data_IF_945896980549
#
_entry.id   IF_945896980549
#
_cell.length_a   1.000
_cell.length_b   1.000
_cell.length_c   1.000
_cell.angle_alpha   90.00
_cell.angle_beta   90.00
_cell.angle_gamma   90.00
#
_symmetry.space_group_name_H-M   'P 1'
#
loop_
_entity.id
_entity.type
_entity.pdbx_description
1 polymer ?
#
# COMPACT_ATOMS: atom_id res chain seq x y z
N UNK A 1 2.26 -65.25 80.64
CA UNK A 1 0.98 -65.71 80.28
C UNK A 1 1.45 -64.74 78.89
N UNK A 2 1.16 -65.05 77.97
CA UNK A 2 1.39 -64.20 76.88
C UNK A 2 2.55 -63.48 76.42
N UNK A 3 3.35 -63.86 75.15
CA UNK A 3 3.72 -62.66 74.27
C UNK A 3 4.34 -63.82 72.85
N UNK A 4 4.62 -65.08 72.79
CA UNK A 4 5.40 -65.80 71.92
C UNK A 4 4.79 -66.40 70.82
N UNK A 5 3.51 -65.98 71.14
CA UNK A 5 2.48 -66.76 70.26
C UNK A 5 1.86 -65.19 69.02
N UNK A 6 2.39 -64.14 69.66
CA UNK A 6 1.82 -63.44 68.84
C UNK A 6 2.75 -62.95 67.50
N UNK A 7 4.45 -63.51 67.65
CA UNK A 7 5.43 -63.05 66.70
C UNK A 7 5.22 -64.48 65.63
N UNK A 8 5.19 -65.18 66.28
CA UNK A 8 5.03 -66.76 65.43
C UNK A 8 4.02 -66.42 64.12
N UNK A 9 2.43 -65.80 65.04
CA UNK A 9 1.37 -65.93 63.98
C UNK A 9 1.65 -64.72 63.04
N UNK A 10 2.59 -63.60 63.48
CA UNK A 10 3.09 -62.09 62.80
C UNK A 10 3.69 -62.39 61.61
N UNK A 11 4.95 -63.75 61.96
CA UNK A 11 5.88 -64.20 60.85
C UNK A 11 5.06 -64.82 59.68
N UNK A 12 3.67 -65.37 60.57
CA UNK A 12 2.97 -66.54 59.72
C UNK A 12 2.38 -65.74 58.83
N UNK A 13 1.91 -64.43 59.09
CA UNK A 13 0.91 -63.71 58.38
C UNK A 13 2.05 -62.80 57.41
N UNK A 14 2.83 -62.49 57.81
CA UNK A 14 4.12 -62.01 57.06
C UNK A 14 4.41 -62.76 55.60
N UNK A 15 4.86 -64.36 55.83
CA UNK A 15 4.82 -64.99 54.75
C UNK A 15 3.93 -65.26 54.17
N UNK A 16 2.77 -65.69 54.25
CA UNK A 16 1.24 -65.54 53.57
C UNK A 16 1.05 -64.56 52.77
N UNK A 17 1.60 -63.40 53.51
CA UNK A 17 1.65 -61.63 52.85
C UNK A 17 2.55 -61.90 50.95
N UNK A 18 3.47 -62.12 51.46
CA UNK A 18 4.94 -62.24 50.74
C UNK A 18 4.40 -63.24 49.86
N UNK A 19 4.25 -63.94 49.83
CA UNK A 19 3.49 -65.25 48.87
C UNK A 19 2.49 -64.58 48.32
N UNK A 20 1.16 -63.97 48.67
CA UNK A 20 0.51 -63.54 48.04
C UNK A 20 1.01 -62.12 47.29
N UNK A 21 1.73 -61.48 47.57
CA UNK A 21 2.17 -60.27 46.41
C UNK A 21 3.33 -61.12 45.73
N UNK A 22 4.22 -62.04 45.84
CA UNK A 22 4.86 -62.73 44.71
C UNK A 22 3.83 -63.41 43.56
N UNK A 23 2.47 -63.64 44.08
CA UNK A 23 1.68 -64.12 43.06
C UNK A 23 0.90 -63.27 42.34
N UNK A 24 1.05 -61.96 43.04
CA UNK A 24 0.42 -60.84 42.24
C UNK A 24 1.26 -60.26 41.38
N UNK A 25 2.55 -60.48 41.45
CA UNK A 25 3.37 -60.27 40.55
C UNK A 25 3.68 -60.93 39.39
N UNK A 26 3.41 -62.54 39.93
CA UNK A 26 3.76 -63.06 38.59
C UNK A 26 2.47 -63.48 37.74
N UNK A 27 1.48 -63.14 38.15
CA UNK A 27 -0.15 -63.05 37.74
C UNK A 27 0.03 -61.55 36.92
N UNK A 28 0.54 -60.40 37.44
CA UNK A 28 0.76 -59.32 36.54
C UNK A 28 1.62 -59.56 35.38
N UNK A 29 2.92 -59.85 36.04
CA UNK A 29 3.78 -60.38 34.59
C UNK A 29 3.38 -61.15 33.51
N UNK A 30 2.31 -62.27 33.71
CA UNK A 30 2.34 -63.33 33.17
C UNK A 30 0.71 -62.40 31.90
N UNK A 31 -0.01 -61.95 32.71
CA UNK A 31 -0.49 -60.68 31.86
C UNK A 31 -0.21 -59.81 30.82
N UNK A 32 0.64 -59.10 31.49
CA UNK A 32 1.48 -57.98 30.74
C UNK A 32 2.23 -58.86 29.53
N UNK A 33 2.27 -60.12 29.56
CA UNK A 33 3.92 -60.65 28.63
C UNK A 33 2.60 -61.25 27.83
N UNK A 34 1.39 -61.91 28.33
CA UNK A 34 0.14 -62.27 27.51
C UNK A 34 -0.41 -61.07 26.53
N UNK A 35 -0.68 -59.77 26.77
CA UNK A 35 -0.81 -58.99 26.28
C UNK A 35 0.10 -58.47 25.21
N UNK A 36 1.37 -58.12 25.67
CA UNK A 36 2.61 -57.81 24.97
C UNK A 36 2.96 -58.83 23.73
N UNK A 37 2.52 -60.08 23.78
CA UNK A 37 2.40 -61.32 22.57
C UNK A 37 1.84 -61.32 21.87
N UNK A 38 0.70 -60.77 21.98
CA UNK A 38 -0.53 -60.54 20.86
C UNK A 38 -0.71 -58.73 20.61
N UNK A 39 -0.46 -58.30 21.09
CA UNK A 39 -0.84 -56.73 21.19
C UNK A 39 0.37 -55.48 21.10
N UNK A 40 0.39 -55.02 19.93
CA UNK A 40 1.46 -53.66 20.00
C UNK A 40 0.77 -52.30 20.29
N UNK A 41 1.99 -51.40 21.31
CA UNK A 41 1.81 -50.01 21.76
C UNK A 41 1.55 -49.64 19.50
N UNK A 42 0.66 -48.64 19.42
CA UNK A 42 0.64 -47.93 18.22
C UNK A 42 -0.67 -47.12 18.64
N UNK A 43 -0.70 -45.80 17.23
CA UNK A 43 -1.86 -44.84 17.35
C UNK A 43 -2.97 -45.17 16.57
N UNK A 44 -4.11 -44.90 17.28
CA UNK A 44 -5.08 -44.89 16.46
C UNK A 44 -4.92 -43.42 16.04
N UNK A 45 -5.69 -43.24 14.58
CA UNK A 45 -5.46 -42.37 14.23
C UNK A 45 -7.25 -41.85 13.84
N UNK A 46 -7.23 -40.59 14.27
CA UNK A 46 -8.88 -39.90 13.85
C UNK A 46 -9.18 -38.20 13.53
N UNK A 47 -10.18 -38.40 12.47
CA UNK A 47 -10.55 -37.37 11.75
C UNK A 47 -11.86 -37.02 12.54
N UNK A 48 -11.83 -35.51 12.76
CA UNK A 48 -13.22 -35.29 13.59
C UNK A 48 -13.75 -36.06 14.39
N UNK A 49 -13.83 -37.09 15.28
CA UNK A 49 -13.96 -37.82 15.88
C UNK A 49 -14.17 -39.35 15.25
N UNK A 50 -13.80 -39.40 14.03
CA UNK A 50 -14.40 -40.68 13.15
C UNK A 50 -13.02 -41.31 13.00
N UNK A 51 -12.83 -42.67 13.42
CA UNK A 51 -11.63 -43.54 13.28
C UNK A 51 -11.47 -43.98 11.92
N UNK A 52 -9.91 -43.40 11.43
CA UNK A 52 -9.83 -43.50 10.05
C UNK A 52 -8.66 -44.65 9.84
N UNK A 53 -7.93 -44.78 11.04
CA UNK A 53 -6.59 -46.15 11.24
C UNK A 53 -5.87 -45.99 12.01
N UNK A 54 -4.85 -46.66 11.46
CA UNK A 54 -3.48 -47.11 12.37
C UNK A 54 -2.16 -46.35 12.21
N UNK A 55 -1.47 -45.62 13.22
CA UNK A 55 -0.27 -45.67 12.66
C UNK A 55 0.63 -46.24 13.57
N UNK A 56 1.77 -46.88 13.26
CA UNK A 56 3.36 -47.25 14.12
C UNK A 56 4.03 -46.45 14.82
N UNK A 57 4.27 -45.30 13.19
CA UNK A 57 5.21 -43.78 13.72
C UNK A 57 4.02 -42.46 13.44
N UNK A 58 3.78 -42.11 14.42
CA UNK A 58 2.52 -40.89 14.66
C UNK A 58 3.91 -39.79 14.17
N UNK A 59 5.18 -39.78 14.05
CA UNK A 59 6.29 -38.10 14.40
C UNK A 59 6.25 -38.34 12.61
N UNK A 60 6.40 -39.61 11.88
CA UNK A 60 6.51 -39.75 10.37
C UNK A 60 5.22 -39.37 9.82
N UNK A 61 4.38 -39.76 9.72
CA UNK A 61 2.71 -39.51 9.35
C UNK A 61 2.83 -37.86 9.86
N UNK A 62 2.94 -37.22 10.72
CA UNK A 62 2.67 -35.40 11.15
C UNK A 62 4.02 -35.22 10.12
N UNK A 63 5.08 -35.58 10.15
CA UNK A 63 5.92 -35.25 9.23
C UNK A 63 5.38 -34.60 7.45
N UNK A 64 4.90 -36.19 7.00
CA UNK A 64 4.33 -35.96 5.57
C UNK A 64 3.35 -35.11 5.41
N UNK A 65 2.24 -35.12 6.49
CA UNK A 65 1.49 -34.17 6.46
C UNK A 65 1.52 -32.66 6.58
N UNK A 66 2.85 -32.38 7.32
CA UNK A 66 3.35 -31.43 7.50
C UNK A 66 4.36 -30.32 6.40
N UNK A 67 4.72 -31.67 5.66
CA UNK A 67 5.17 -31.23 4.04
C UNK A 67 4.33 -31.06 3.02
N UNK A 68 3.26 -31.95 2.73
CA UNK A 68 2.07 -31.56 2.19
C UNK A 68 1.70 -30.10 2.29
N UNK A 69 0.80 -29.71 3.99
CA UNK A 69 0.53 -28.53 4.24
C UNK A 69 1.46 -27.52 4.11
N UNK A 70 2.87 -27.69 3.54
CA UNK A 70 3.65 -26.63 3.22
C UNK A 70 4.23 -26.31 1.92
N UNK A 71 3.39 -27.03 1.71
CA UNK A 71 3.37 -27.07 -0.38
C UNK A 71 4.80 -26.70 -0.94
N UNK A 72 4.60 -27.04 -2.56
CA UNK A 72 5.84 -27.02 -3.36
C UNK A 72 6.34 -25.35 -3.39
N UNK A 73 7.64 -25.22 -3.05
CA UNK A 73 8.26 -23.79 -3.25
C UNK A 73 8.36 -23.70 -4.60
N UNK A 74 8.04 -24.30 -5.61
CA UNK A 74 8.23 -23.86 -7.32
C UNK A 74 7.55 -23.63 -7.91
N UNK A 75 5.85 -24.08 -7.14
CA UNK A 75 4.95 -23.67 -8.50
C UNK A 75 4.10 -23.02 -7.46
N UNK A 76 4.50 -21.72 -6.49
CA UNK A 76 3.88 -20.39 -6.18
C UNK A 76 3.15 -21.16 -5.75
N UNK A 77 2.79 -22.38 -5.12
CA UNK A 77 2.05 -22.74 -4.15
C UNK A 77 2.47 -22.18 -2.52
N UNK A 78 1.77 -21.98 -2.00
CA UNK A 78 2.88 -21.17 -0.25
C UNK A 78 2.20 -22.52 0.67
N UNK A 79 1.12 -22.23 0.90
CA UNK A 79 0.72 -24.02 1.68
C UNK A 79 -0.97 -24.00 1.40
N UNK A 80 -0.87 -25.69 1.99
CA UNK A 80 -2.12 -26.43 1.36
C UNK A 80 -2.76 -26.42 3.11
N UNK A 81 -4.36 -26.00 3.30
CA UNK A 81 -4.73 -25.98 4.12
C UNK A 81 -5.61 -27.46 4.76
N UNK A 82 -5.63 -28.54 5.15
CA UNK A 82 -6.03 -29.45 5.22
C UNK A 82 -7.42 -29.44 6.33
N UNK A 83 -8.73 -29.83 5.55
CA UNK A 83 -10.37 -29.89 6.04
C UNK A 83 -10.44 -30.06 7.49
N UNK A 84 -9.57 -31.02 8.47
CA UNK A 84 -9.46 -31.29 9.44
C UNK A 84 -8.26 -31.68 10.09
N UNK A 85 -7.71 -31.77 11.65
CA UNK A 85 -6.13 -32.04 11.96
C UNK A 85 -6.53 -33.19 12.16
N UNK A 86 -5.58 -34.49 12.05
CA UNK A 86 -5.67 -35.47 12.62
C UNK A 86 -5.49 -35.72 14.14
N UNK A 87 -6.62 -36.72 14.59
CA UNK A 87 -5.82 -37.21 16.70
C UNK A 87 -5.40 -37.98 17.01
N UNK A 88 -4.39 -38.42 17.24
CA UNK A 88 -3.29 -39.81 17.48
C UNK A 88 -3.69 -40.14 19.00
N UNK A 89 -4.34 -40.77 19.19
CA UNK A 89 -4.78 -41.39 20.79
C UNK A 89 -3.77 -42.91 20.77
N UNK A 90 -3.09 -43.12 21.86
CA UNK A 90 -2.06 -44.05 22.17
C UNK A 90 -3.11 -45.23 22.07
N UNK A 91 -2.88 -46.49 21.53
CA UNK A 91 -3.62 -48.06 22.30
C UNK A 91 -2.90 -48.73 21.80
N UNK A 92 -3.34 -50.14 22.22
CA UNK A 92 -2.96 -51.32 22.22
C UNK A 92 -3.73 -52.02 20.71
N UNK A 93 -2.86 -52.34 19.66
CA UNK A 93 -3.63 -53.37 18.02
C UNK A 93 -3.22 -54.55 18.47
N UNK A 94 -3.92 -55.29 18.10
CA UNK A 94 -3.34 -56.78 17.26
C UNK A 94 -2.81 -56.63 16.67
N UNK A 95 -1.52 -57.61 16.94
CA UNK A 95 -0.03 -58.02 15.77
C UNK A 95 -0.43 -58.39 14.03
N UNK A 96 -1.90 -58.68 14.46
CA UNK A 96 -2.23 -59.28 12.54
C UNK A 96 -2.95 -58.48 12.34
N UNK A 97 -2.96 -56.73 13.12
CA UNK A 97 -3.66 -56.19 11.88
C UNK A 97 -2.54 -54.92 11.77
N UNK A 98 -2.47 -54.24 9.89
CA UNK A 98 -1.12 -53.50 9.50
C UNK A 98 -1.33 -52.55 9.68
N UNK A 99 -0.62 -51.22 10.40
CA UNK A 99 -0.66 -49.83 10.17
C UNK A 99 -1.32 -49.34 8.58
N UNK A 100 -2.06 -48.49 8.49
CA UNK A 100 -2.40 -48.48 6.74
C UNK A 100 -1.74 -46.64 6.75
N UNK A 101 -1.09 -46.18 7.13
CA UNK A 101 -0.69 -44.96 7.16
C UNK A 101 -0.62 -43.93 5.89
N UNK A 102 -0.55 -44.66 4.64
CA UNK A 102 -0.68 -44.09 3.06
C UNK A 102 -1.94 -44.09 3.10
N UNK A 103 -3.14 -44.69 3.34
CA UNK A 103 -4.67 -44.47 3.45
C UNK A 103 -4.84 -43.00 4.29
N UNK A 104 -4.22 -43.26 5.47
CA UNK A 104 -4.61 -41.98 6.41
C UNK A 104 -4.18 -40.87 5.71
N UNK A 105 -2.95 -40.54 5.56
CA UNK A 105 -2.66 -39.84 4.37
C UNK A 105 -3.49 -39.24 3.24
N UNK A 106 -4.01 -40.21 3.02
CA UNK A 106 -4.66 -39.92 1.66
C UNK A 106 -6.01 -39.03 1.86
N UNK A 107 -6.32 -39.95 2.92
CA UNK A 107 -7.75 -39.43 3.66
C UNK A 107 -8.19 -38.12 3.80
N UNK A 108 -6.74 -37.47 4.77
CA UNK A 108 -6.39 -36.26 5.69
C UNK A 108 -5.83 -34.94 4.03
N UNK A 109 -5.36 -35.55 3.20
CA UNK A 109 -5.04 -34.65 2.18
C UNK A 109 -6.21 -34.60 1.08
N UNK A 110 -6.82 -35.68 1.03
CA UNK A 110 -8.33 -35.75 0.06
C UNK A 110 -8.97 -34.19 -0.20
N UNK A 111 -9.22 -33.34 0.55
CA UNK A 111 -9.77 -32.23 0.53
C UNK A 111 -8.84 -30.91 0.68
N UNK A 112 -7.45 -30.96 1.16
CA UNK A 112 -6.36 -30.25 0.88
C UNK A 112 -6.92 -28.77 -0.16
N UNK A 113 -6.99 -27.45 0.62
CA UNK A 113 -7.15 -26.37 0.05
C UNK A 113 -5.70 -25.63 -0.16
N UNK A 114 -5.80 -25.52 -1.73
CA UNK A 114 -5.05 -24.72 -2.08
C UNK A 114 -4.67 -23.24 -1.87
N UNK A 115 -3.27 -22.87 -1.29
CA UNK A 115 -3.50 -21.05 -0.87
C UNK A 115 -2.65 -20.43 -1.66
N UNK A 116 -2.47 -19.88 -2.73
CA UNK A 116 -0.96 -18.93 -3.20
C UNK A 116 -0.92 -17.49 -2.59
N UNK A 117 0.23 -17.30 -2.08
CA UNK A 117 0.77 -16.29 -1.48
C UNK A 117 1.46 -15.42 -2.39
N UNK A 118 0.78 -13.76 -2.08
CA UNK A 118 1.08 -12.44 -2.98
C UNK A 118 1.61 -11.28 -2.31
N UNK A 119 1.69 -10.03 -3.17
CA UNK A 119 1.64 -8.93 -2.56
C UNK A 119 0.81 -8.08 -3.16
N UNK A 120 0.39 -7.38 -2.69
CA UNK A 120 -0.54 -6.29 -3.18
C UNK A 120 -0.02 -5.14 -3.11
N UNK A 121 0.19 -4.29 -3.76
CA UNK A 121 0.67 -2.96 -3.72
C UNK A 121 -0.41 -2.00 -4.14
N UNK A 122 -0.50 -1.04 -2.56
CA UNK A 122 -1.64 -0.62 -2.58
C UNK A 122 -1.47 1.37 -2.31
N UNK A 123 -1.94 2.22 -3.12
CA UNK A 123 -1.90 3.36 -3.03
C UNK A 123 -2.93 4.33 -2.05
N UNK A 124 -2.83 4.72 -1.00
CA UNK A 124 -4.03 5.20 0.32
C UNK A 124 -4.99 4.31 0.52
N UNK A 125 -4.07 2.83 0.91
CA UNK A 125 -4.54 1.48 1.19
C UNK A 125 -5.61 1.04 0.42
N UNK A 126 -6.01 1.25 -0.75
CA UNK A 126 -6.08 0.41 -1.94
C UNK A 126 -5.34 -0.07 -2.56
N UNK A 127 -5.65 -1.35 -2.98
CA UNK A 127 -5.23 -2.93 -3.60
C UNK A 127 -5.02 -1.72 -5.24
N UNK A 128 -4.27 -2.35 -6.33
CA UNK A 128 -3.73 -1.24 -7.30
C UNK A 128 -3.12 -2.72 -8.34
N UNK A 129 -1.82 -3.32 -7.93
CA UNK A 129 -1.11 -3.74 -8.96
C UNK A 129 -0.73 -5.13 -7.87
N UNK A 130 -0.85 -6.40 -8.47
CA UNK A 130 0.43 -7.80 -7.19
C UNK A 130 1.22 -7.84 -8.05
N UNK A 131 2.15 -8.20 -7.20
CA UNK A 131 3.81 -9.05 -7.43
C UNK A 131 3.61 -10.57 -7.18
N UNK A 132 4.43 -11.63 -7.07
CA UNK A 132 4.67 -12.61 -6.63
C UNK A 132 5.15 -13.03 -5.31
N UNK A 133 6.22 -12.20 -5.02
CA UNK A 133 7.25 -12.06 -4.20
C UNK A 133 7.22 -10.65 -3.31
N UNK A 134 8.26 -10.44 -2.64
CA UNK A 134 8.22 -9.35 -1.71
C UNK A 134 9.04 -8.47 -1.71
N UNK A 135 10.05 -9.10 -2.54
CA UNK A 135 11.30 -8.59 -3.30
C UNK A 135 10.89 -7.49 -4.46
N UNK A 136 9.77 -8.59 -5.22
CA UNK A 136 9.41 -7.20 -6.35
C UNK A 136 8.82 -6.61 -5.53
N UNK A 137 7.54 -6.36 -4.53
CA UNK A 137 7.18 -5.40 -4.25
C UNK A 137 7.84 -4.48 -3.48
N UNK A 138 9.18 -4.46 -2.90
CA UNK A 138 10.13 -3.60 -2.45
C UNK A 138 10.57 -2.90 -3.77
N UNK A 139 10.98 -3.67 -4.70
CA UNK A 139 11.60 -3.20 -6.04
C UNK A 139 10.85 -1.47 -6.37
N UNK A 140 9.51 -2.18 -6.62
CA UNK A 140 8.72 -1.03 -7.15
C UNK A 140 8.54 -0.44 -6.30
N UNK A 141 8.06 0.05 -5.51
CA UNK A 141 8.41 0.63 -3.78
C UNK A 141 9.40 1.68 -4.39
N UNK A 142 10.72 1.52 -4.24
CA UNK A 142 11.69 1.93 -4.55
C UNK A 142 12.14 2.27 -5.74
N UNK A 143 11.73 1.85 -6.66
CA UNK A 143 11.82 2.53 -8.21
C UNK A 143 10.97 4.19 -8.17
N UNK A 144 9.48 3.75 -7.95
CA UNK A 144 8.84 5.13 -7.36
C UNK A 144 9.64 5.85 -6.69
N UNK A 145 9.97 5.52 -5.43
CA UNK A 145 10.65 6.48 -4.45
C UNK A 145 11.38 7.34 -5.32
N UNK A 146 12.72 6.49 -5.93
CA UNK A 146 13.84 7.11 -6.83
C UNK A 146 13.21 7.57 -8.20
N UNK A 147 11.97 7.61 -8.55
CA UNK A 147 11.19 8.46 -9.73
C UNK A 147 10.69 9.77 -9.04
N UNK A 148 10.93 10.48 -7.51
CA UNK A 148 10.11 11.04 -6.89
C UNK A 148 8.62 11.24 -7.23
N UNK A 149 7.98 10.29 -7.16
CA UNK A 149 6.73 10.15 -7.66
C UNK A 149 5.58 10.88 -6.68
N UNK A 150 4.44 11.20 -7.03
CA UNK A 150 3.93 12.45 -5.96
C UNK A 150 3.42 11.71 -4.91
N UNK A 151 2.89 10.29 -5.16
CA UNK A 151 2.18 9.58 -4.44
C UNK A 151 3.18 8.27 -3.18
N UNK A 152 4.98 8.80 -3.72
CA UNK A 152 5.69 7.85 -2.72
C UNK A 152 5.16 7.59 -0.52
N UNK A 153 4.76 8.61 -0.41
CA UNK A 153 4.10 8.49 1.08
C UNK A 153 2.79 8.04 1.06
N UNK A 154 1.97 7.49 0.49
CA UNK A 154 1.05 6.92 -0.15
C UNK A 154 0.81 5.31 0.13
N UNK A 155 2.34 4.81 -0.69
CA UNK A 155 2.21 3.55 -0.86
C UNK A 155 2.38 2.59 0.17
N UNK A 156 1.99 1.25 -0.23
CA UNK A 156 2.09 0.36 0.92
C UNK A 156 2.22 -0.91 0.65
N UNK A 157 2.30 -2.10 0.85
CA UNK A 157 2.65 -3.58 0.67
C UNK A 157 1.38 -4.56 1.50
N UNK A 158 0.70 -4.78 1.20
CA UNK A 158 0.16 -6.06 1.92
C UNK A 158 -0.04 -7.56 1.34
N UNK A 159 0.69 -8.13 1.97
CA UNK A 159 0.75 -9.72 2.13
C UNK A 159 -0.95 -9.78 2.29
N UNK A 160 -0.74 -11.05 0.88
CA UNK A 160 -2.40 -11.78 0.38
C UNK A 160 -2.47 -13.60 0.43
N UNK A 161 -3.28 -13.91 0.80
CA UNK A 161 -3.45 -15.37 0.57
C UNK A 161 -4.91 -15.78 -0.05
N UNK A 162 -4.89 -16.38 -1.24
CA UNK A 162 -6.02 -16.11 -2.50
C UNK A 162 -6.10 -17.91 -2.47
N UNK A 163 -7.37 -18.62 -2.56
CA UNK A 163 -7.69 -19.93 -3.53
C UNK A 163 -7.34 -19.77 -4.93
N UNK A 164 -7.45 -18.96 -5.55
CA UNK A 164 -7.63 -18.33 -7.15
C UNK A 164 -6.11 -17.65 -7.33
N UNK A 165 -5.09 -18.07 -8.04
CA UNK A 165 -4.25 -17.23 -8.97
C UNK A 165 -4.78 -15.93 -9.43
N UNK A 166 -3.95 -14.78 -9.12
CA UNK A 166 -3.78 -13.52 -9.59
C UNK A 166 -2.93 -13.45 -10.47
N UNK A 167 -3.39 -12.40 -11.77
CA UNK A 167 -2.39 -11.98 -12.84
C UNK A 167 -1.53 -11.26 -12.07
N UNK A 168 -0.11 -11.87 -12.11
CA UNK A 168 0.86 -10.85 -11.62
C UNK A 168 1.31 -10.65 -12.54
N UNK A 169 1.90 -8.60 -12.44
CA UNK A 169 2.12 -7.94 -13.09
C UNK A 169 4.15 -7.45 -13.19
N UNK A 170 4.40 -7.70 -13.68
CA UNK A 170 6.16 -7.85 -13.93
C UNK A 170 6.07 -6.37 -12.95
N UNK A 171 7.75 -6.39 -12.65
CA UNK A 171 7.90 -4.78 -11.60
C UNK A 171 7.98 -3.56 -12.33
N UNK A 172 8.13 -3.46 -14.10
CA UNK A 172 8.07 -2.16 -14.58
C UNK A 172 6.62 -2.44 -14.74
N UNK A 173 5.67 -2.60 -15.10
CA UNK A 173 4.82 -2.52 -15.64
C UNK A 173 3.43 -2.11 -14.58
N UNK A 174 4.43 -2.42 -13.30
CA UNK A 174 3.46 -2.12 -12.33
C UNK A 174 4.00 -0.72 -11.72
N UNK A 175 5.60 -0.60 -11.88
CA UNK A 175 5.79 1.53 -11.77
C UNK A 175 5.22 1.84 -12.62
N UNK A 176 5.24 1.78 -13.93
CA UNK A 176 4.28 2.36 -15.00
C UNK A 176 3.07 2.80 -14.64
N UNK A 177 2.00 2.01 -14.19
CA UNK A 177 0.64 2.08 -13.70
C UNK A 177 0.71 2.89 -12.41
N UNK A 178 1.98 3.08 -11.23
CA UNK A 178 1.30 3.71 -10.50
C UNK A 178 1.93 4.76 -10.44
N UNK A 179 3.20 5.23 -10.91
CA UNK A 179 3.98 6.54 -11.32
C UNK A 179 3.19 7.81 -11.36
N UNK A 180 2.86 8.66 -10.55
CA UNK A 180 2.34 10.08 -10.68
C UNK A 180 3.43 11.39 -10.67
N UNK A 181 3.23 11.68 -11.61
CA UNK A 181 4.69 13.07 -11.84
C UNK A 181 4.12 13.47 -10.27
N UNK A 182 5.48 14.54 -10.01
CA UNK A 182 5.82 15.16 -9.10
C UNK A 182 4.94 16.28 -9.15
N UNK A 183 4.41 16.92 -8.13
CA UNK A 183 3.79 18.40 -8.47
C UNK A 183 4.64 19.27 -7.40
N UNK A 184 4.93 20.60 -8.60
CA UNK A 184 5.83 21.15 -8.39
C UNK A 184 5.31 22.42 -7.47
N UNK A 185 5.54 21.93 -6.09
CA UNK A 185 4.93 22.85 -5.10
C UNK A 185 5.91 23.67 -5.01
N UNK A 186 5.83 25.67 -5.59
CA UNK A 186 6.31 26.94 -5.51
C UNK A 186 6.15 27.38 -4.28
N UNK A 187 6.99 27.25 -3.12
CA UNK A 187 6.54 27.87 -1.71
C UNK A 187 6.34 29.00 -2.56
N UNK A 188 5.34 29.64 -2.25
CA UNK A 188 4.89 31.05 -2.53
C UNK A 188 5.66 32.03 -1.11
N UNK A 189 6.96 32.44 -1.31
CA UNK A 189 6.95 33.09 -0.51
C UNK A 189 5.63 34.73 -0.76
N UNK A 190 5.41 35.28 0.61
CA UNK A 190 3.94 35.62 0.29
C UNK A 190 4.60 37.17 0.29
N UNK A 191 4.91 37.54 -1.09
CA UNK A 191 5.68 38.99 -1.02
C UNK A 191 4.35 39.97 -1.06
N UNK A 192 3.97 40.52 0.42
CA UNK A 192 3.55 41.44 0.63
C UNK A 192 3.94 42.48 0.56
N UNK A 193 4.32 42.96 -0.63
CA UNK A 193 5.59 44.28 -0.72
C UNK A 193 4.83 45.48 -1.80
N UNK A 194 4.72 46.04 -1.58
CA UNK A 194 4.59 47.41 -2.97
C UNK A 194 5.22 47.19 -4.38
N UNK A 195 4.78 47.45 -4.98
CA UNK A 195 5.38 47.13 -6.47
C UNK A 195 6.70 48.76 -6.67
N UNK A 196 7.64 48.16 -6.88
CA UNK A 196 9.30 48.63 -6.26
C UNK A 196 9.31 49.50 -7.77
N UNK A 197 8.79 49.62 -8.80
CA UNK A 197 9.06 50.35 -9.98
C UNK A 197 8.70 49.73 -11.33
N UNK A 198 8.71 50.10 -12.51
CA UNK A 198 8.47 49.76 -13.88
C UNK A 198 9.63 49.22 -14.35
N UNK A 199 10.02 48.48 -15.07
CA UNK A 199 10.82 48.04 -15.94
C UNK A 199 11.18 47.35 -17.52
N UNK A 200 12.07 48.30 -18.56
CA UNK A 200 11.75 48.06 -19.37
C UNK A 200 12.64 46.73 -20.00
N UNK A 201 13.86 46.68 -19.00
CA UNK A 201 14.90 45.53 -19.50
C UNK A 201 14.18 44.22 -19.52
N UNK A 202 15.21 42.98 -20.32
CA UNK A 202 14.66 42.18 -20.09
C UNK A 202 15.41 41.29 -19.72
N UNK A 203 15.13 40.50 -18.98
CA UNK A 203 15.51 39.89 -17.16
C UNK A 203 15.35 38.27 -17.82
N UNK A 204 16.58 37.51 -17.50
CA UNK A 204 16.02 36.51 -17.52
C UNK A 204 15.22 35.49 -16.18
N UNK A 205 14.19 35.13 -16.46
CA UNK A 205 13.42 34.25 -15.50
C UNK A 205 13.79 33.28 -14.84
N UNK A 206 14.20 32.34 -15.95
CA UNK A 206 14.23 31.32 -15.22
C UNK A 206 13.22 30.28 -16.16
N UNK A 207 11.97 30.71 -16.47
CA UNK A 207 10.51 30.11 -16.46
C UNK A 207 10.21 30.73 -17.86
N UNK A 208 10.10 29.96 -19.18
CA UNK A 208 9.44 30.39 -20.17
C UNK A 208 7.77 30.74 -20.34
N UNK A 209 7.32 31.81 -20.77
CA UNK A 209 5.70 32.26 -20.35
C UNK A 209 5.44 32.09 -22.12
N UNK A 210 3.81 30.97 -22.51
CA UNK A 210 3.35 31.57 -23.41
C UNK A 210 2.31 32.71 -23.12
N UNK A 211 1.98 33.10 -24.12
CA UNK A 211 0.91 33.78 -24.85
C UNK A 211 -0.41 33.84 -23.50
N UNK A 212 -1.32 33.99 -22.87
CA UNK A 212 -2.49 33.69 -21.84
C UNK A 212 -3.77 33.28 -22.20
N UNK A 213 -3.59 34.51 -23.45
CA UNK A 213 -4.76 34.76 -24.73
C UNK A 213 -4.24 35.30 -25.90
N UNK A 214 -5.30 34.74 -26.84
CA UNK A 214 -5.09 35.49 -28.34
C UNK A 214 -6.35 36.61 -28.11
N UNK A 215 -5.56 38.15 -28.64
CA UNK A 215 -6.21 38.90 -28.60
C UNK A 215 -5.76 40.06 -29.10
N UNK A 216 -6.28 41.65 -29.28
CA UNK A 216 -5.27 42.59 -29.62
C UNK A 216 -5.06 43.94 -28.96
N UNK A 217 -3.24 44.27 -28.71
CA UNK A 217 -2.96 44.73 -27.58
C UNK A 217 -3.43 46.31 -27.95
N UNK A 218 -4.18 46.43 -26.75
CA UNK A 218 -4.72 48.05 -26.48
C UNK A 218 -3.95 48.99 -25.89
N UNK A 219 -3.45 48.22 -24.54
CA UNK A 219 -2.38 49.38 -23.94
C UNK A 219 -1.29 48.79 -23.35
N UNK A 220 -0.23 48.74 -24.15
CA UNK A 220 1.37 48.59 -23.89
C UNK A 220 1.73 48.80 -22.46
N UNK A 221 2.92 48.33 -22.14
CA UNK A 221 3.54 48.35 -20.80
C UNK A 221 4.15 49.87 -20.67
N UNK A 222 4.31 50.70 -19.84
CA UNK A 222 4.80 52.00 -19.46
C UNK A 222 3.89 52.64 -19.82
N UNK A 223 2.85 52.32 -20.89
CA UNK A 223 2.18 53.92 -21.69
C UNK A 223 1.19 54.39 -20.48
N UNK A 224 0.82 55.66 -20.80
CA UNK A 224 0.02 56.91 -20.28
C UNK A 224 1.10 57.38 -19.08
N UNK A 225 0.21 58.64 -18.24
CA UNK A 225 0.80 59.24 -17.30
C UNK A 225 0.95 58.74 -16.28
N UNK A 226 0.08 57.93 -15.81
CA UNK A 226 0.98 56.83 -14.49
C UNK A 226 1.53 55.71 -14.91
N UNK A 227 2.47 55.50 -16.02
CA UNK A 227 2.96 54.17 -16.88
C UNK A 227 2.12 52.82 -16.36
N UNK A 228 1.52 52.40 -17.49
CA UNK A 228 0.60 51.44 -17.40
C UNK A 228 1.47 49.78 -17.09
N UNK A 229 1.09 49.35 -15.85
CA UNK A 229 1.70 48.33 -15.14
C UNK A 229 1.62 47.03 -15.79
N UNK A 230 1.20 46.98 -16.73
CA UNK A 230 1.24 45.61 -17.61
C UNK A 230 0.99 45.44 -19.03
N UNK A 231 0.45 44.27 -19.86
CA UNK A 231 -0.56 44.46 -21.40
C UNK A 231 -1.26 44.27 -21.23
N UNK A 232 -2.46 45.34 -21.44
CA UNK A 232 -3.71 45.18 -22.17
C UNK A 232 -3.98 44.25 -23.43
N UNK A 233 -4.52 42.93 -23.47
CA UNK A 233 -5.12 42.18 -24.50
C UNK A 233 -6.69 42.06 -24.46
N UNK A 234 -7.32 42.69 -25.57
CA UNK A 234 -8.42 42.97 -25.74
C UNK A 234 -8.93 41.71 -26.54
N UNK A 235 -9.99 41.21 -26.31
CA UNK A 235 -10.80 39.84 -26.57
C UNK A 235 -12.00 39.83 -26.24
N UNK A 236 -13.14 39.16 -26.34
CA UNK A 236 -14.19 38.84 -25.47
C UNK A 236 -14.35 38.22 -24.37
N UNK A 237 -15.30 38.85 -24.21
CA UNK A 237 -16.01 38.31 -22.58
C UNK A 237 -16.15 36.75 -22.24
N UNK A 238 -15.42 36.30 -21.68
CA UNK A 238 -15.84 34.95 -21.51
C UNK A 238 -14.61 34.03 -21.80
N UNK A 239 -13.80 34.33 -22.62
CA UNK A 239 -12.81 33.85 -23.31
C UNK A 239 -11.66 33.14 -22.36
N UNK A 240 -11.41 32.15 -22.26
CA UNK A 240 -10.35 31.46 -21.14
C UNK A 240 -8.94 32.19 -21.47
N UNK A 241 -8.57 32.34 -20.11
CA UNK A 241 -7.28 32.64 -19.72
C UNK A 241 -6.37 31.50 -19.47
N UNK A 242 -5.23 31.05 -20.00
CA UNK A 242 -4.55 30.16 -19.79
C UNK A 242 -2.81 30.68 -18.51
N UNK A 243 -2.87 30.10 -17.82
CA UNK A 243 -1.49 30.39 -17.37
C UNK A 243 -0.54 30.67 -17.99
N UNK A 244 0.30 31.20 -17.88
CA UNK A 244 1.85 31.26 -19.13
C UNK A 244 2.58 30.59 -18.81
N UNK A 245 2.97 30.21 -16.99
CA UNK A 245 3.87 28.88 -16.89
C UNK A 245 3.26 28.06 -15.73
N UNK A 246 3.67 27.11 -15.80
CA UNK A 246 3.26 26.51 -14.26
C UNK A 246 4.05 26.79 -12.84
N UNK A 247 2.99 26.71 -12.23
CA UNK A 247 3.09 27.35 -10.85
C UNK A 247 2.32 27.63 -9.73
N UNK A 248 2.33 27.98 -8.79
CA UNK A 248 1.16 27.67 -7.44
C UNK A 248 0.63 29.17 -7.55
N UNK A 249 -0.93 29.37 -6.98
CA UNK A 249 -1.71 30.20 -7.38
C UNK A 249 -1.86 30.74 -6.09
N UNK A 250 -1.06 31.98 -5.54
CA UNK A 250 -0.56 33.04 -5.09
C UNK A 250 -2.15 33.86 -4.17
N UNK A 251 -3.01 34.43 -5.36
CA UNK A 251 -4.24 34.97 -5.27
C UNK A 251 -5.38 34.52 -6.09
N UNK A 252 -6.33 34.21 -5.47
CA UNK A 252 -7.59 34.43 -6.50
C UNK A 252 -8.32 34.74 -5.89
N UNK A 253 -9.10 35.71 -6.32
CA UNK A 253 -10.36 36.97 -5.41
C UNK A 253 -10.58 37.93 -6.22
N UNK A 254 -11.72 38.97 -5.36
CA UNK A 254 -11.22 40.31 -6.02
C UNK A 254 -10.25 41.13 -4.77
N UNK A 255 -10.31 42.21 -5.96
CA UNK A 255 -9.22 43.46 -5.65
C UNK A 255 -10.25 44.71 -6.02
N UNK A 256 -10.09 45.80 -5.31
CA UNK A 256 -10.65 47.39 -6.24
C UNK A 256 -10.42 47.50 -7.44
N UNK A 257 -9.24 47.55 -7.38
CA UNK A 257 -8.47 48.30 -9.03
C UNK A 257 -8.92 46.88 -9.76
N UNK A 258 -7.84 45.86 -9.58
CA UNK A 258 -7.42 44.84 -11.18
C UNK A 258 -8.74 43.78 -10.59
N UNK A 259 -10.38 44.02 -9.91
CA UNK A 259 -11.44 43.48 -10.24
C UNK A 259 -10.94 41.99 -9.83
N UNK A 260 -11.67 40.81 -10.08
CA UNK A 260 -11.49 39.50 -10.21
C UNK A 260 -10.25 39.06 -10.99
N UNK A 261 -9.27 38.84 -9.60
CA UNK A 261 -7.86 38.81 -10.08
C UNK A 261 -7.17 37.18 -10.02
N UNK A 262 -6.14 36.83 -10.72
CA UNK A 262 -5.21 35.48 -10.25
C UNK A 262 -4.00 36.11 -10.36
N UNK A 263 -3.24 35.78 -9.14
CA UNK A 263 -1.85 35.38 -9.63
C UNK A 263 -0.95 34.25 -9.00
N UNK A 264 -0.36 33.78 -10.06
CA UNK A 264 0.34 33.01 -10.17
C UNK A 264 2.14 32.98 -9.77
N UNK A 265 2.72 32.04 -8.62
CA UNK A 265 4.21 32.40 -8.79
C UNK A 265 5.14 31.33 -9.17
N UNK A 266 6.17 31.43 -9.73
CA UNK A 266 6.30 30.48 -10.72
C UNK A 266 8.33 29.82 -9.70
N UNK A 267 8.48 30.28 -9.23
CA UNK A 267 9.45 30.49 -8.31
C UNK A 267 10.29 31.51 -8.64
N UNK A 268 11.93 31.55 -7.89
CA UNK A 268 12.73 32.07 -7.84
C UNK A 268 12.35 33.72 -8.56
N UNK A 269 11.31 34.22 -7.11
CA UNK A 269 11.05 35.76 -7.45
C UNK A 269 9.69 36.11 -8.42
N UNK A 270 9.83 35.37 -9.34
CA UNK A 270 8.65 35.24 -10.64
C UNK A 270 7.29 35.10 -10.65
N UNK A 271 6.22 36.50 -10.92
CA UNK A 271 5.05 36.23 -10.78
C UNK A 271 4.31 36.50 -12.03
N UNK A 272 3.49 36.19 -12.55
CA UNK A 272 2.41 36.66 -13.02
C UNK A 272 0.94 36.79 -12.57
N UNK A 273 0.22 38.19 -13.13
CA UNK A 273 -1.04 38.40 -12.61
C UNK A 273 -1.79 38.66 -14.01
N UNK A 274 -3.60 37.99 -13.55
CA UNK A 274 -3.80 37.83 -14.82
C UNK A 274 -5.74 38.92 -14.08
N UNK A 275 -5.71 39.74 -14.53
CA UNK A 275 -6.66 40.73 -13.92
C UNK A 275 -8.08 40.83 -14.76
N UNK A 276 -9.19 41.72 -14.01
CA UNK A 276 -10.06 41.95 -15.12
C UNK A 276 -10.97 40.53 -15.22
N UNK A 277 -10.95 39.70 -14.95
CA UNK A 277 -11.52 38.25 -14.93
C UNK A 277 -13.05 38.54 -14.98
N UNK A 278 -13.68 37.87 -15.51
CA UNK A 278 -15.40 37.48 -15.40
C UNK A 278 -15.60 36.38 -14.59
N UNK A 279 -14.89 35.09 -14.17
CA UNK A 279 -14.74 34.35 -13.51
C UNK A 279 -13.36 33.28 -13.50
N UNK A 280 -12.94 33.20 -11.69
CA UNK A 280 -11.68 32.30 -11.74
C UNK A 280 -11.94 30.88 -11.64
N UNK A 281 -11.61 30.07 -12.17
CA UNK A 281 -11.42 28.60 -12.59
C UNK A 281 -10.56 28.01 -11.54
N UNK A 282 -9.95 28.65 -10.78
CA UNK A 282 -9.19 28.41 -9.55
C UNK A 282 -8.85 28.96 -8.19
N UNK A 283 -8.55 27.90 -7.19
CA UNK A 283 -8.18 28.32 -5.66
C UNK A 283 -7.07 29.08 -5.41
N UNK A 284 -6.83 30.02 -4.14
CA UNK A 284 -5.44 30.25 -3.68
C UNK A 284 -4.57 28.89 -3.28
N UNK A 285 -3.67 28.21 -3.17
CA UNK A 285 -2.71 27.11 -3.12
C UNK A 285 -2.99 25.96 -4.44
N UNK A 286 -3.46 26.35 -5.10
CA UNK A 286 -3.95 25.29 -6.30
C UNK A 286 -2.18 25.53 -7.30
N UNK A 287 -1.96 24.50 -7.07
CA UNK A 287 -0.82 24.04 -8.45
C UNK A 287 -1.29 24.08 -9.45
N UNK A 288 -0.86 24.71 -10.73
CA UNK A 288 -1.38 25.25 -12.30
C UNK A 288 -0.32 24.42 -13.19
N UNK A 289 -0.47 23.81 -14.65
CA UNK A 289 0.45 23.78 -15.20
C UNK A 289 0.10 24.86 -16.20
N UNK A 290 1.65 25.17 -16.80
CA UNK A 290 1.16 25.96 -18.23
C UNK A 290 0.29 25.81 -19.27
N UNK A 291 -0.34 26.69 -19.18
CA UNK A 291 -1.49 26.06 -20.39
C UNK A 291 -2.87 25.69 -20.01
N UNK A 292 -2.94 25.51 -18.94
CA UNK A 292 -3.96 25.45 -17.94
C UNK A 292 -4.94 26.66 -17.72
N UNK A 293 -6.88 26.32 -17.99
CA UNK A 293 -7.07 27.64 -18.65
C UNK A 293 -7.58 27.61 -16.36
N UNK A 294 -6.96 29.03 -16.35
CA UNK A 294 -7.32 29.52 -15.06
C UNK A 294 -8.69 30.86 -14.85
N UNK A 295 -8.74 30.86 -15.92
CA UNK A 295 -9.90 31.78 -15.61
C UNK A 295 -10.82 32.44 -17.23
N UNK A 296 -11.65 33.19 -16.73
CA UNK A 296 -12.21 33.49 -18.01
C UNK A 296 -12.08 35.41 -18.36
N UNK A 297 -11.72 35.87 -19.89
CA UNK A 297 -11.95 37.62 -19.78
C UNK A 297 -13.16 37.96 -19.02
N UNK A 298 -13.11 38.95 -18.65
CA UNK A 298 -14.05 40.27 -18.18
C UNK A 298 -13.57 41.43 -18.53
N UNK A 299 -14.60 42.18 -17.42
CA UNK A 299 -14.25 43.64 -17.26
C UNK A 299 -14.81 44.01 -15.79
N UNK A 300 -14.05 43.55 -15.00
CA UNK A 300 -14.19 43.72 -13.65
C UNK A 300 -13.16 44.88 -13.10
N UNK A 301 -13.62 45.24 -12.03
CA UNK A 301 -12.72 46.07 -11.25
C UNK A 301 -12.61 48.11 -12.59
N UNK A 302 -11.05 48.45 -12.20
CA UNK A 302 -10.94 49.58 -12.98
C UNK A 302 -10.76 49.36 -14.34
N UNK A 303 -11.82 48.85 -15.24
CA UNK A 303 -11.88 48.23 -16.75
C UNK A 303 -12.74 48.93 -17.67
N UNK A 304 -12.24 49.89 -18.72
CA UNK A 304 -13.12 50.29 -19.48
C UNK A 304 -13.79 49.34 -20.45
N UNK A 305 -13.74 48.22 -20.55
CA UNK A 305 -14.25 47.35 -21.81
C UNK A 305 -13.74 46.13 -21.21
N UNK A 306 -13.95 44.27 -22.03
CA UNK A 306 -13.43 43.31 -22.04
C UNK A 306 -11.90 42.94 -22.63
N UNK A 307 -11.15 42.72 -21.44
CA UNK A 307 -9.13 42.42 -21.88
C UNK A 307 -8.97 42.16 -20.34
N UNK A 308 -7.85 41.63 -21.08
CA UNK A 308 -6.93 40.86 -19.98
C UNK A 308 -5.89 41.97 -19.86
N UNK A 309 -5.78 42.36 -18.55
CA UNK A 309 -4.89 43.18 -17.70
C UNK A 309 -3.50 41.91 -17.31
N UNK A 310 -2.77 42.06 -18.01
CA UNK A 310 -1.11 40.85 -17.98
C UNK A 310 -0.13 41.45 -16.78
N UNK A 311 0.39 40.94 -15.93
CA UNK A 311 1.68 41.34 -15.87
C UNK A 311 2.85 40.29 -15.32
N UNK A 312 4.13 40.82 -15.59
CA UNK A 312 5.44 39.81 -15.29
C UNK A 312 6.13 41.09 -13.67
N UNK A 313 5.84 39.95 -12.81
CA UNK A 313 6.66 40.39 -12.27
C UNK A 313 8.04 39.50 -11.54
N UNK A 314 9.29 40.18 -11.03
CA UNK A 314 10.15 39.48 -10.46
C UNK A 314 10.66 40.49 -9.41
N UNK A 315 10.72 40.02 -8.23
CA UNK A 315 10.91 40.26 -6.55
C UNK A 315 10.33 41.75 -6.68
N UNK A 316 9.37 41.87 -7.05
CA UNK A 316 8.24 43.10 -6.79
C UNK A 316 8.25 43.92 -7.89
N UNK A 317 9.40 44.18 -8.83
CA UNK A 317 10.00 44.95 -10.05
C UNK A 317 8.50 44.31 -11.10
N UNK A 318 7.69 45.15 -11.75
CA UNK A 318 7.29 45.36 -12.69
C UNK A 318 8.16 45.06 -14.07
N UNK A 319 8.39 44.26 -14.80
CA UNK A 319 8.54 43.97 -16.25
C UNK A 319 7.72 44.00 -17.63
N UNK A 320 8.05 44.47 -18.48
CA UNK A 320 7.41 44.85 -19.98
C UNK A 320 7.10 43.01 -20.23
N UNK A 321 5.51 42.81 -20.48
CA UNK A 321 5.46 41.16 -20.57
C UNK A 321 5.66 40.73 -22.03
N UNK A 322 5.48 41.63 -23.20
CA UNK A 322 5.75 41.93 -24.16
C UNK A 322 7.48 41.17 -24.53
N UNK A 323 8.32 41.28 -23.82
CA UNK A 323 9.46 41.01 -24.12
C UNK A 323 9.69 38.98 -24.20
N UNK A 324 8.25 38.65 -23.22
CA UNK A 324 8.39 37.01 -22.89
C UNK A 324 7.30 36.63 -23.22
N UNK A 325 6.44 37.15 -24.04
CA UNK A 325 5.34 36.53 -25.33
C UNK A 325 5.09 36.58 -26.02
N UNK A 326 5.72 38.04 -26.62
CA UNK A 326 5.95 38.25 -28.48
C UNK A 326 6.86 38.15 -28.47
#
# INVERSE_FOLDING_TARGET
>A
MFKINSFRKFAMFFRTSVKIVLLTIISAFLVVSAVAFFYKPTYAVSLNGELIGYTENKAELQNNINEYMAGDKEEGIVFRQIGSVPEYTLCLLKKDITPNDDEIYAKVTENGTQYYKYYAITDNKKEKVYVSTFKEAEEVISKLKKKDSANKKNLGIVEKYDTKTKEFTSVEKCVSKLYEAPKVTYVASAYSGNVSGLSEAKVNLGVSLIRPVSGIITTRFGRGNYGHRGLDIATSTGTPIKAAAGGTVTVAGWNNSYGYMVKVSHGNGVETVYAHCSKLLVSRGQSVSQGQIIAKIGSTGNSSGPHLHFEVRVNGTLYNPQNYIY
#
